data_IF_144428368807
#
_entry.id   IF_144428368807
#
_cell.length_a   1.000
_cell.length_b   1.000
_cell.length_c   1.000
_cell.angle_alpha   90.00
_cell.angle_beta   90.00
_cell.angle_gamma   90.00
#
_symmetry.space_group_name_H-M   'P 1'
#
loop_
_entity.id
_entity.type
_entity.pdbx_description
1 polymer ?
#
# COMPACT_ATOMS: atom_id res chain seq x y z
N UNK A 1 -15.26 12.35 11.13
CA UNK A 1 -14.84 12.42 12.61
C UNK A 1 -13.27 11.77 12.84
N UNK A 2 -12.33 12.49 13.73
CA UNK A 2 -11.23 11.68 14.15
C UNK A 2 -11.94 11.07 15.79
N UNK A 3 -11.79 9.61 15.43
CA UNK A 3 -12.18 8.91 16.90
C UNK A 3 -11.00 9.38 17.72
N UNK A 4 -11.09 9.89 18.86
CA UNK A 4 -10.15 9.13 19.92
C UNK A 4 -8.59 9.84 20.22
N UNK A 5 -8.79 11.50 19.77
CA UNK A 5 -7.59 12.05 18.88
C UNK A 5 -6.40 11.24 18.73
N UNK A 6 -7.02 10.29 18.40
CA UNK A 6 -5.32 9.57 17.20
C UNK A 6 -6.27 10.17 15.72
N UNK A 7 -4.99 10.45 14.82
CA UNK A 7 -4.71 10.33 13.44
C UNK A 7 -3.81 9.53 12.96
N UNK A 8 -3.95 9.59 11.38
CA UNK A 8 -3.42 8.89 10.46
C UNK A 8 -1.57 9.19 10.28
N UNK A 9 -1.34 10.48 10.56
CA UNK A 9 0.03 10.61 10.22
C UNK A 9 0.05 11.35 8.82
N UNK A 10 1.42 11.78 8.50
CA UNK A 10 1.46 12.02 7.04
C UNK A 10 3.27 11.14 6.42
N UNK A 11 2.38 10.46 5.55
CA UNK A 11 3.86 9.46 4.65
C UNK A 11 4.60 10.75 3.81
N UNK A 12 6.00 10.77 3.90
CA UNK A 12 6.99 10.69 3.69
C UNK A 12 7.00 11.06 2.08
N UNK A 13 6.30 10.87 1.56
CA UNK A 13 6.24 10.50 0.13
C UNK A 13 6.74 9.74 -0.84
N UNK A 14 7.53 8.54 0.03
CA UNK A 14 8.11 7.71 -0.48
C UNK A 14 9.90 7.86 0.03
N UNK A 15 10.16 9.31 0.23
CA UNK A 15 11.93 8.87 0.86
C UNK A 15 11.66 9.86 2.17
N UNK A 16 11.95 8.71 3.29
CA UNK A 16 12.09 9.34 4.49
C UNK A 16 13.75 10.21 4.95
N UNK A 17 14.25 10.23 5.53
CA UNK A 17 15.62 11.17 5.62
C UNK A 17 15.78 11.36 7.66
N UNK A 18 16.53 11.02 8.10
CA UNK A 18 17.36 11.56 9.40
C UNK A 18 18.85 11.18 9.78
N UNK A 19 18.89 11.45 10.77
CA UNK A 19 20.11 11.93 11.08
C UNK A 19 20.46 11.42 12.65
N UNK A 20 21.19 10.07 13.02
CA UNK A 20 21.73 10.00 14.43
C UNK A 20 23.31 9.67 14.38
N UNK A 21 23.54 10.12 15.66
CA UNK A 21 25.52 10.74 15.44
C UNK A 21 25.72 11.29 14.60
N UNK A 22 27.05 10.73 13.84
CA UNK A 22 27.60 11.21 12.50
C UNK A 22 27.13 10.61 11.25
N UNK A 23 26.02 9.55 11.43
CA UNK A 23 25.17 9.06 10.29
C UNK A 23 23.76 9.27 10.18
N UNK A 24 24.00 9.75 8.38
CA UNK A 24 22.70 10.30 7.89
C UNK A 24 22.45 8.74 7.21
N UNK A 25 21.05 8.65 7.55
CA UNK A 25 19.53 7.72 7.05
C UNK A 25 18.92 7.38 5.99
N UNK A 26 18.77 7.06 4.91
CA UNK A 26 17.74 7.60 3.87
C UNK A 26 17.19 6.09 3.60
N UNK A 27 15.72 6.53 3.45
CA UNK A 27 14.91 5.20 3.05
C UNK A 27 13.95 5.19 2.06
N UNK A 28 14.41 4.62 1.46
CA UNK A 28 13.74 4.98 -0.03
C UNK A 28 12.48 3.74 -0.34
N UNK A 29 11.36 4.08 0.11
CA UNK A 29 10.43 3.36 -0.48
C UNK A 29 9.94 2.80 -2.33
N UNK A 30 9.91 3.50 -2.76
CA UNK A 30 9.72 3.19 -4.40
C UNK A 30 11.22 4.10 -5.64
N UNK A 31 11.21 3.07 -6.57
CA UNK A 31 12.40 3.66 -7.06
C UNK A 31 12.60 4.76 -7.23
N UNK A 32 11.60 5.59 -8.06
CA UNK A 32 11.49 6.81 -8.81
C UNK A 32 11.88 8.08 -7.84
N UNK A 33 12.00 7.61 -6.48
CA UNK A 33 12.87 8.53 -5.54
C UNK A 33 14.41 8.21 -5.45
N UNK A 34 14.98 7.29 -6.22
CA UNK A 34 16.52 7.19 -6.10
C UNK A 34 17.30 8.08 -6.46
N UNK A 35 16.56 8.93 -7.25
CA UNK A 35 17.18 10.05 -8.00
C UNK A 35 17.46 11.19 -6.45
N UNK A 36 16.49 11.48 -6.07
CA UNK A 36 16.05 12.48 -4.91
C UNK A 36 17.07 11.82 -3.60
N UNK A 37 17.02 10.64 -3.85
CA UNK A 37 17.79 10.17 -2.33
C UNK A 37 19.38 10.28 -2.36
N UNK A 38 19.65 10.20 -3.94
CA UNK A 38 20.94 9.98 -4.64
C UNK A 38 21.42 11.77 -4.14
N UNK A 39 20.87 12.89 -4.77
CA UNK A 39 20.87 14.07 -4.18
C UNK A 39 21.21 14.18 -2.82
N UNK A 40 20.73 13.88 -1.99
CA UNK A 40 20.64 13.53 -0.10
C UNK A 40 21.50 13.24 0.39
N UNK A 41 22.33 12.32 -0.16
CA UNK A 41 23.24 11.21 -0.16
C UNK A 41 24.24 12.34 0.03
N UNK A 42 24.49 12.94 -1.29
CA UNK A 42 25.55 13.91 -1.90
C UNK A 42 26.04 15.01 -0.78
N UNK A 43 24.32 15.47 -0.85
CA UNK A 43 24.66 16.63 0.68
C UNK A 43 25.29 16.16 1.41
N UNK A 44 24.79 15.30 2.23
CA UNK A 44 25.08 14.55 3.47
C UNK A 44 26.57 14.13 3.73
N UNK A 45 27.07 13.48 2.54
CA UNK A 45 28.45 13.51 2.76
C UNK A 45 29.26 14.84 2.42
N UNK A 46 29.04 15.65 1.94
CA UNK A 46 29.54 17.21 1.83
C UNK A 46 29.19 17.72 2.84
N UNK A 47 28.60 17.71 3.75
CA UNK A 47 28.18 18.28 5.33
C UNK A 47 29.14 17.06 6.31
N UNK A 48 29.72 16.10 5.72
CA UNK A 48 31.25 15.77 6.88
C UNK A 48 30.55 14.15 7.36
N UNK A 49 28.95 13.45 7.12
CA UNK A 49 28.52 12.69 7.41
C UNK A 49 28.71 10.99 6.51
N UNK A 50 28.51 10.26 7.31
CA UNK A 50 28.09 9.39 6.66
C UNK A 50 27.00 9.16 6.59
N UNK A 51 26.98 8.31 5.17
CA UNK A 51 25.39 7.52 4.73
C UNK A 51 25.52 6.64 4.73
N UNK A 52 24.12 5.31 5.04
CA UNK A 52 23.02 4.77 4.75
C UNK A 52 22.07 4.80 4.13
N UNK A 53 21.67 3.80 3.44
CA UNK A 53 20.76 3.74 2.41
C UNK A 53 20.43 2.37 2.40
N UNK A 54 18.71 2.46 2.72
CA UNK A 54 18.00 1.20 2.38
C UNK A 54 16.36 1.51 2.12
N UNK A 55 15.85 0.55 2.28
CA UNK A 55 14.47 0.02 2.12
C UNK A 55 13.86 -0.43 0.51
N UNK A 56 12.68 -0.51 0.18
CA UNK A 56 12.15 -1.74 -1.23
C UNK A 56 12.84 -0.69 -2.15
N UNK A 57 12.73 0.28 -2.70
CA UNK A 57 13.27 1.23 -3.56
C UNK A 57 14.90 1.04 -4.12
N UNK A 58 15.73 0.67 -3.20
CA UNK A 58 16.88 0.14 -3.48
C UNK A 58 17.23 -1.27 -3.41
N UNK A 59 16.42 -2.12 -3.08
CA UNK A 59 16.52 -3.16 -2.98
C UNK A 59 16.58 -3.89 -4.63
N UNK A 60 15.79 -3.95 -5.78
CA UNK A 60 15.62 -3.45 -7.09
C UNK A 60 16.76 -2.62 -7.97
N UNK A 61 17.53 -2.14 -7.28
CA UNK A 61 18.42 -1.06 -7.75
C UNK A 61 19.82 -1.21 -7.10
N UNK A 62 20.19 -1.99 -6.63
CA UNK A 62 21.28 -2.62 -5.81
C UNK A 62 22.96 -1.56 -5.76
N UNK A 63 22.61 -0.96 -6.60
CA UNK A 63 24.23 -0.40 -6.86
C UNK A 63 23.75 1.24 -7.33
N UNK A 64 22.60 2.00 -7.50
CA UNK A 64 22.47 2.90 -7.75
C UNK A 64 23.47 3.95 -6.77
N UNK A 65 23.59 3.88 -5.46
CA UNK A 65 23.76 4.97 -4.11
C UNK A 65 25.62 4.35 -4.26
N UNK A 66 25.92 3.11 -4.60
CA UNK A 66 26.90 2.58 -3.88
C UNK A 66 28.17 3.62 -4.06
N UNK A 67 28.16 4.74 -4.81
CA UNK A 67 29.29 5.58 -4.54
C UNK A 67 28.98 6.65 -3.69
N UNK A 68 27.86 6.94 -3.15
CA UNK A 68 27.19 8.13 -2.24
C UNK A 68 27.09 7.57 -0.93
N UNK A 69 26.51 6.16 -0.82
CA UNK A 69 26.16 5.46 0.29
C UNK A 69 26.61 4.03 0.62
N UNK A 70 26.84 3.83 2.12
CA UNK A 70 26.88 2.57 2.58
C UNK A 70 25.21 1.69 2.19
N UNK A 71 25.24 0.75 1.65
CA UNK A 71 23.70 0.23 1.21
C UNK A 71 23.41 -1.24 1.76
N UNK A 72 22.56 -1.10 2.82
CA UNK A 72 21.49 -1.71 2.89
C UNK A 72 21.60 -1.87 4.52
N UNK A 73 21.35 -3.14 5.34
CA UNK A 73 21.15 -2.84 7.07
C UNK A 73 19.52 -3.33 7.11
N UNK A 74 19.57 -3.36 8.48
CA UNK A 74 17.81 -3.61 9.10
C UNK A 74 18.01 -2.40 10.27
N UNK A 75 17.33 -1.71 10.37
CA UNK A 75 17.01 -0.34 11.07
C UNK A 75 15.77 -1.15 12.17
N UNK A 76 15.16 -1.16 13.03
CA UNK A 76 14.07 -1.16 13.60
C UNK A 76 13.56 -0.20 13.75
N UNK A 77 12.14 -0.64 13.53
CA UNK A 77 10.96 0.72 13.26
C UNK A 77 11.09 2.00 12.45
N UNK A 78 12.27 1.64 11.87
CA UNK A 78 12.37 2.61 10.65
C UNK A 78 10.99 3.05 10.02
N UNK A 79 9.87 2.72 9.95
CA UNK A 79 9.05 3.03 9.51
C UNK A 79 8.08 4.52 9.83
N UNK A 80 8.48 4.40 10.93
CA UNK A 80 8.25 5.56 11.99
C UNK A 80 8.85 7.02 11.14
N UNK A 81 9.76 6.97 10.42
CA UNK A 81 10.68 8.24 10.02
C UNK A 81 10.23 8.14 8.10
N UNK A 82 8.89 7.36 8.18
CA UNK A 82 7.81 7.76 6.80
C UNK A 82 6.56 7.91 7.42
N UNK A 83 6.16 7.79 8.46
CA UNK A 83 4.78 8.06 9.18
C UNK A 83 5.13 7.60 10.90
N UNK A 84 4.79 8.36 11.01
CA UNK A 84 4.55 8.67 12.63
C UNK A 84 3.91 7.64 13.65
N UNK A 85 2.38 7.55 12.72
CA UNK A 85 1.85 6.89 13.03
C UNK A 85 1.95 5.61 12.53
N UNK A 86 2.79 4.96 11.68
CA UNK A 86 2.67 3.81 11.38
C UNK A 86 3.67 2.84 12.08
N UNK A 87 3.34 1.42 12.07
CA UNK A 87 3.51 0.19 12.70
C UNK A 87 3.91 -1.20 11.46
N UNK A 88 4.66 -1.82 11.93
CA UNK A 88 4.86 -3.18 11.61
C UNK A 88 4.91 -4.42 11.98
N UNK A 89 4.34 -5.51 12.77
CA UNK A 89 4.07 -6.30 13.14
C UNK A 89 4.53 -7.86 13.16
N UNK A 90 4.53 -7.99 11.21
CA UNK A 90 5.45 -9.21 11.00
C UNK A 90 5.57 -8.29 9.11
N UNK A 91 6.75 -9.24 9.19
CA UNK A 91 7.64 -9.20 7.37
C UNK A 91 7.41 -10.56 6.70
N UNK A 92 7.48 -10.22 5.73
CA UNK A 92 7.70 -11.48 4.79
C UNK A 92 5.80 -11.53 4.09
N UNK A 93 5.64 -12.40 2.99
CA UNK A 93 4.09 -12.97 2.63
C UNK A 93 4.39 -13.59 1.87
N UNK A 94 3.48 -15.07 2.13
CA UNK A 94 3.47 -15.88 1.22
C UNK A 94 3.26 -16.84 -0.01
N UNK A 95 2.21 -15.16 0.15
CA UNK A 95 1.37 -15.31 -1.71
C UNK A 95 2.38 -15.43 -3.14
N UNK A 96 3.30 -14.58 -3.16
CA UNK A 96 4.44 -14.75 -4.39
C UNK A 96 3.39 -14.23 -5.66
N UNK A 97 2.92 -12.75 -5.76
CA UNK A 97 2.76 -12.26 -6.39
C UNK A 97 3.45 -12.04 -7.40
N UNK A 98 3.32 -11.91 -8.87
CA UNK A 98 4.87 -11.72 -9.50
C UNK A 98 4.96 -10.41 -10.08
N UNK A 99 4.14 -9.47 -9.52
CA UNK A 99 4.48 -8.25 -9.39
C UNK A 99 5.13 -7.08 -8.16
N UNK A 100 4.98 -7.95 -6.99
CA UNK A 100 5.36 -7.62 -6.10
C UNK A 100 6.95 -8.09 -5.45
N UNK A 101 7.47 -6.85 -4.38
CA UNK A 101 8.76 -6.95 -4.28
C UNK A 101 8.96 -7.95 -2.89
N UNK A 102 7.99 -7.95 -1.71
CA UNK A 102 8.27 -8.34 -0.89
C UNK A 102 8.85 -9.64 -0.70
N UNK A 103 7.71 -10.82 -1.60
CA UNK A 103 8.72 -12.23 -1.17
C UNK A 103 10.04 -12.40 -1.47
N UNK A 104 10.40 -11.63 -2.98
CA UNK A 104 12.24 -11.24 -3.06
C UNK A 104 12.93 -10.72 -1.94
N UNK A 105 12.44 -9.40 -1.19
CA UNK A 105 13.28 -9.19 -0.43
C UNK A 105 13.13 -9.88 1.17
N UNK A 106 11.53 -9.72 1.81
CA UNK A 106 11.62 -10.50 3.12
C UNK A 106 11.24 -11.54 3.25
N UNK A 107 11.26 -12.21 2.15
CA UNK A 107 11.02 -14.13 2.22
C UNK A 107 9.49 -14.59 2.56
N UNK A 108 8.97 -15.45 1.65
CA UNK A 108 8.13 -15.99 2.14
C UNK A 108 7.21 -16.40 3.25
N UNK A 109 7.99 -16.85 3.84
CA UNK A 109 7.88 -17.16 5.14
C UNK A 109 7.61 -16.55 6.36
N UNK A 110 6.81 -16.08 7.35
CA UNK A 110 6.24 -14.67 8.06
C UNK A 110 7.36 -14.79 9.19
N UNK A 111 8.47 -13.34 9.21
CA UNK A 111 8.99 -13.20 10.43
C UNK A 111 7.82 -12.39 10.84
N UNK A 112 7.78 -13.15 12.66
CA UNK A 112 7.01 -12.28 13.51
C UNK A 112 7.95 -10.94 14.11
N UNK A 113 7.04 -10.02 14.92
CA UNK A 113 7.68 -9.08 15.49
C UNK A 113 6.54 -8.58 16.81
N UNK A 114 6.99 -9.82 17.45
CA UNK A 114 5.84 -10.05 18.60
C UNK A 114 6.29 -7.89 19.72
N UNK A 115 6.97 -7.90 19.78
CA UNK A 115 6.99 -6.39 20.41
C UNK A 115 7.00 -4.89 19.60
N UNK A 116 6.43 -5.24 18.60
CA UNK A 116 6.19 -4.33 17.76
C UNK A 116 5.72 -2.86 18.13
N UNK A 117 5.49 -1.20 18.17
CA UNK A 117 5.30 -0.68 18.84
C UNK A 117 3.77 -0.54 18.38
N UNK A 118 2.52 -0.33 19.14
CA UNK A 118 1.07 -0.01 18.76
C UNK A 118 1.08 1.13 17.79
N UNK A 119 0.41 1.66 17.09
CA UNK A 119 0.31 2.84 16.09
C UNK A 119 -1.13 2.57 15.29
N UNK A 120 -1.78 3.45 15.16
CA UNK A 120 -2.80 3.84 14.67
C UNK A 120 -2.79 2.91 12.91
N UNK A 121 -1.73 3.29 12.65
CA UNK A 121 -1.35 2.59 10.85
C UNK A 121 -0.69 1.44 11.03
N UNK A 122 -1.11 0.33 10.32
CA UNK A 122 -0.78 -1.22 10.36
C UNK A 122 -0.15 -1.76 8.88
N UNK A 123 1.12 -1.48 8.80
CA UNK A 123 1.88 -1.48 7.42
C UNK A 123 2.48 -3.46 7.16
N UNK A 124 1.98 -4.06 7.53
CA UNK A 124 2.41 -5.54 8.00
C UNK A 124 1.64 -6.06 5.79
N UNK A 125 2.52 -6.55 5.18
CA UNK A 125 2.35 -7.16 3.92
C UNK A 125 1.47 -8.00 3.79
N UNK A 126 0.75 -8.34 4.76
CA UNK A 126 -0.31 -9.55 4.76
C UNK A 126 -1.03 -9.73 6.40
N UNK A 127 -2.02 -9.51 6.30
CA UNK A 127 -2.73 -9.82 7.69
C UNK A 127 -3.49 -11.03 8.02
N UNK A 128 -4.44 -11.31 7.00
CA UNK A 128 -4.81 -12.69 6.84
C UNK A 128 -3.98 -13.68 6.90
N UNK A 129 -3.27 -13.50 6.49
CA UNK A 129 -2.42 -15.04 5.76
C UNK A 129 -1.47 -15.72 6.83
N UNK A 130 -1.41 -14.68 7.91
CA UNK A 130 -0.56 -14.25 9.16
C UNK A 130 -1.53 -15.77 9.89
N UNK A 131 -0.41 -16.57 11.09
CA UNK A 131 -1.19 -17.53 11.75
C UNK A 131 -2.12 -16.78 13.02
N UNK A 132 -3.24 -17.90 13.60
CA UNK A 132 -4.22 -17.16 13.46
C UNK A 132 -3.97 -16.53 15.35
N UNK A 133 -3.15 -17.41 15.94
CA UNK A 133 -2.74 -17.45 17.41
C UNK A 133 -2.03 -16.01 16.71
N UNK A 134 -1.10 -15.62 16.33
CA UNK A 134 -0.03 -14.46 16.26
C UNK A 134 -1.26 -13.19 16.05
N UNK A 135 -2.24 -12.84 15.03
CA UNK A 135 -3.86 -12.44 15.17
C UNK A 135 -3.66 -12.07 16.06
N UNK A 136 -3.84 -12.92 16.94
CA UNK A 136 -4.95 -12.52 18.55
C UNK A 136 -3.63 -12.04 19.03
N UNK A 137 -2.32 -12.33 19.02
CA UNK A 137 -1.59 -11.34 19.63
C UNK A 137 -1.72 -9.81 19.45
N UNK A 138 -1.41 -9.59 17.68
CA UNK A 138 -1.84 -8.44 17.26
C UNK A 138 -2.78 -7.23 18.24
N UNK A 139 -4.05 -8.13 18.19
CA UNK A 139 -5.44 -7.57 18.53
C UNK A 139 -5.60 -7.61 19.75
N UNK A 140 -4.69 -8.29 20.87
CA UNK A 140 -4.95 -8.65 22.32
C UNK A 140 -4.00 -7.33 22.21
N UNK A 141 -2.74 -6.69 21.90
CA UNK A 141 -2.09 -5.60 22.06
C UNK A 141 -2.47 -4.17 22.03
N UNK A 142 -3.36 -4.40 20.55
CA UNK A 142 -3.96 -3.08 20.43
C UNK A 142 -5.01 -2.81 21.45
N UNK A 143 -5.93 -3.82 21.82
CA UNK A 143 -6.88 -3.04 22.67
C UNK A 143 -6.07 -3.31 24.21
N UNK A 144 -5.30 -3.15 24.78
CA UNK A 144 -4.42 -3.39 25.53
C UNK A 144 -3.86 -1.91 25.84
N UNK A 145 -3.36 -1.74 24.43
CA UNK A 145 -2.71 -0.39 24.38
C UNK A 145 -3.96 1.19 24.37
N UNK A 146 -4.88 0.52 24.24
CA UNK A 146 -6.38 1.44 23.90
C UNK A 146 -6.21 2.73 22.77
N UNK A 147 -4.78 2.12 21.79
CA UNK A 147 -4.87 2.53 20.26
C UNK A 147 -5.90 2.14 19.29
N UNK A 148 -6.81 2.81 18.08
CA UNK A 148 -7.18 2.55 17.55
C UNK A 148 -6.48 2.33 15.93
N UNK A 149 -6.69 1.31 15.25
CA UNK A 149 -6.14 0.88 14.23
C UNK A 149 -7.15 1.77 13.21
N UNK A 150 -6.33 2.29 12.86
CA UNK A 150 -6.96 3.39 11.76
C UNK A 150 -6.81 3.04 10.46
N UNK A 151 -5.67 2.55 9.82
CA UNK A 151 -5.33 1.76 8.78
C UNK A 151 -4.57 0.47 8.34
N UNK A 152 -5.29 -0.44 8.28
CA UNK A 152 -4.65 -1.70 7.71
C UNK A 152 -4.08 -1.58 6.42
N UNK A 153 -2.68 -0.51 6.52
CA UNK A 153 -2.48 -0.35 4.94
C UNK A 153 -2.44 -0.55 3.85
N UNK A 154 -1.39 -2.15 4.14
CA UNK A 154 -1.53 -3.29 2.57
C UNK A 154 -2.45 -4.22 3.00
N UNK A 155 -4.14 -4.12 3.95
CA UNK A 155 -4.68 -4.82 3.60
C UNK A 155 -4.84 -6.06 4.09
N UNK A 156 -5.82 -7.30 3.60
CA UNK A 156 -6.02 -8.40 3.65
C UNK A 156 -6.05 -9.30 2.34
N UNK A 157 -5.55 -10.29 2.70
CA UNK A 157 -5.44 -11.56 1.34
C UNK A 157 -6.92 -11.98 0.91
N UNK A 158 -7.50 -12.15 0.15
CA UNK A 158 -8.93 -12.43 0.23
C UNK A 158 -9.50 -14.06 0.05
N UNK A 159 -7.51 -14.24 -0.40
CA UNK A 159 -7.75 -16.20 -0.20
C UNK A 159 -7.89 -16.50 1.08
N UNK A 160 -7.57 -16.15 2.29
CA UNK A 160 -7.34 -16.26 3.37
C UNK A 160 -8.28 -15.69 4.64
N UNK A 161 -9.18 -14.24 3.84
CA UNK A 161 -9.94 -13.88 4.47
C UNK A 161 -11.22 -14.63 4.92
N UNK A 162 -11.86 -15.03 5.92
CA UNK A 162 -12.76 -15.21 6.57
C UNK A 162 -13.73 -14.88 7.54
N UNK A 163 -14.42 -15.55 7.78
CA UNK A 163 -15.46 -15.19 9.13
C UNK A 163 -14.65 -15.05 10.30
N UNK A 164 -14.29 -16.03 10.56
CA UNK A 164 -13.07 -16.17 12.01
C UNK A 164 -11.96 -14.92 11.93
N UNK A 165 -11.44 -14.76 10.47
CA UNK A 165 -10.26 -13.12 10.48
C UNK A 165 -11.42 -12.07 10.67
N UNK A 166 -12.41 -11.92 10.11
CA UNK A 166 -13.17 -11.00 10.22
C UNK A 166 -13.63 -10.37 11.70
N UNK A 167 -14.33 -12.09 12.25
CA UNK A 167 -14.40 -11.51 13.51
C UNK A 167 -13.09 -10.87 14.44
N UNK A 168 -12.26 -11.96 14.10
CA UNK A 168 -11.05 -10.99 14.96
C UNK A 168 -10.17 -9.55 14.92
N UNK A 169 -10.24 -9.33 13.78
CA UNK A 169 -9.97 -8.01 13.48
C UNK A 169 -10.81 -7.11 13.41
N UNK A 170 -11.96 -7.32 13.29
CA UNK A 170 -13.23 -6.24 13.95
C UNK A 170 -13.21 -5.54 14.99
N UNK A 171 -12.77 -6.45 16.03
CA UNK A 171 -12.71 -5.74 17.22
C UNK A 171 -11.89 -4.44 17.48
N UNK A 172 -10.96 -4.51 16.48
CA UNK A 172 -9.85 -3.21 16.42
C UNK A 172 -9.84 -2.49 15.43
N UNK A 173 -10.11 -2.77 13.98
CA UNK A 173 -10.41 -1.93 13.38
C UNK A 173 -10.96 -1.22 12.65
N UNK A 174 -10.82 0.44 12.79
CA UNK A 174 -11.90 1.24 12.67
C UNK A 174 -11.80 2.14 11.44
N UNK A 175 -10.72 1.71 10.63
CA UNK A 175 -10.20 2.32 8.84
C UNK A 175 -11.11 1.19 8.52
N UNK A 176 -10.92 1.48 6.68
CA UNK A 176 -11.36 1.09 5.45
C UNK A 176 -10.87 -1.14 5.74
N UNK A 177 -11.62 -1.78 5.49
CA UNK A 177 -11.42 -3.22 4.98
C UNK A 177 -10.78 -2.88 3.57
N UNK A 178 -9.18 -3.31 3.61
CA UNK A 178 -8.69 -3.30 2.16
C UNK A 178 -8.28 -4.68 2.03
N UNK A 179 -8.59 -4.61 0.22
CA UNK A 179 -8.27 -5.87 -0.70
C UNK A 179 -7.95 -5.76 -1.64
N UNK A 180 -6.77 -6.89 -2.10
CA UNK A 180 -6.54 -7.03 -3.66
C UNK A 180 -7.79 -8.05 -4.36
N UNK A 181 -7.78 -7.21 -5.73
CA UNK A 181 -8.17 -7.54 -6.90
C UNK A 181 -7.45 -7.69 -8.22
N UNK A 182 -6.31 -8.35 -8.33
CA UNK A 182 -5.22 -7.81 -9.29
C UNK A 182 -5.30 -9.00 -10.53
N UNK A 183 -5.50 -9.72 -10.53
CA UNK A 183 -5.99 -10.56 -11.48
C UNK A 183 -7.65 -11.49 -11.46
N UNK A 184 -7.55 -12.04 -12.89
CA UNK A 184 -8.93 -13.24 -12.90
C UNK A 184 -9.29 -13.69 -12.00
N UNK A 185 -7.93 -14.25 -11.48
CA UNK A 185 -7.68 -16.12 -10.84
C UNK A 185 -8.29 -15.78 -9.38
N UNK A 186 -8.32 -14.36 -9.17
CA UNK A 186 -8.96 -13.82 -7.46
C UNK A 186 -10.51 -13.93 -7.41
N UNK A 187 -11.37 -13.93 -8.61
CA UNK A 187 -12.26 -13.58 -8.64
C UNK A 187 -13.61 -14.51 -7.64
N UNK A 188 -13.08 -15.39 -7.15
CA UNK A 188 -13.73 -16.24 -6.53
C UNK A 188 -13.78 -15.46 -4.99
N UNK A 189 -12.17 -15.25 -4.75
CA UNK A 189 -12.53 -15.19 -3.08
C UNK A 189 -12.91 -13.94 -3.02
N UNK A 190 -12.19 -12.54 -3.87
CA UNK A 190 -13.03 -11.28 -3.82
C UNK A 190 -14.54 -11.36 -3.65
N UNK A 191 -15.19 -11.92 -4.68
CA UNK A 191 -16.49 -12.38 -4.51
C UNK A 191 -17.06 -12.59 -3.13
N UNK A 192 -16.64 -13.93 -3.15
CA UNK A 192 -17.30 -14.39 -1.51
C UNK A 192 -16.76 -13.30 -0.33
N UNK A 193 -15.55 -12.50 -0.44
CA UNK A 193 -15.65 -11.22 1.15
C UNK A 193 -16.22 -10.36 0.78
N UNK A 194 -16.93 -10.18 -0.45
CA UNK A 194 -17.60 -8.29 -0.83
C UNK A 194 -19.57 -9.02 -0.26
N UNK A 195 -19.31 -10.45 -0.90
CA UNK A 195 -20.79 -11.16 -0.11
C UNK A 195 -21.07 -11.32 1.69
N UNK A 196 -19.98 -11.62 2.03
CA UNK A 196 -19.38 -11.77 3.54
C UNK A 196 -19.67 -10.66 4.22
N UNK A 197 -19.11 -9.02 3.20
CA UNK A 197 -19.16 -8.09 4.31
C UNK A 197 -20.60 -6.93 3.27
N UNK A 198 -21.34 -7.37 2.92
CA UNK A 198 -22.64 -7.54 2.46
C UNK A 198 -23.27 -6.12 3.17
N UNK A 199 -23.10 -5.84 4.97
CA UNK A 199 -23.64 -5.45 5.74
C UNK A 199 -22.66 -4.06 5.84
N UNK A 200 -21.30 -4.41 5.14
CA UNK A 200 -20.26 -3.43 5.75
C UNK A 200 -20.17 -2.34 4.76
N UNK A 201 -20.51 -0.84 5.00
CA UNK A 201 -20.46 0.01 4.30
C UNK A 201 -19.75 0.51 3.06
N UNK A 202 -19.95 0.65 1.83
CA UNK A 202 -19.45 0.63 1.05
C UNK A 202 -18.27 1.09 0.92
N UNK A 203 -18.21 2.37 1.75
CA UNK A 203 -17.03 3.56 2.12
C UNK A 203 -15.72 2.80 2.84
N UNK A 204 -16.10 1.74 3.36
CA UNK A 204 -15.03 1.30 4.37
C UNK A 204 -14.55 -0.40 3.58
N UNK A 205 -15.00 -0.65 2.54
CA UNK A 205 -14.69 -1.74 1.43
C UNK A 205 -14.02 -1.19 0.43
N UNK A 206 -12.38 -1.09 0.65
CA UNK A 206 -11.36 -0.69 -0.58
C UNK A 206 -10.96 -1.83 -1.06
N UNK A 207 -10.80 -1.69 -2.68
CA UNK A 207 -10.33 -2.92 -3.43
C UNK A 207 -9.53 -2.63 -4.12
N UNK A 208 -8.70 -2.99 -4.12
CA UNK A 208 -7.13 -2.55 -5.36
C UNK A 208 -7.25 -3.08 -6.32
N UNK A 209 -7.37 -2.84 -7.32
CA UNK A 209 -7.37 -3.11 -8.92
C UNK A 209 -6.28 -2.91 -10.01
N UNK A 210 -5.13 -4.01 -9.94
CA UNK A 210 -4.27 -3.71 -10.64
C UNK A 210 -4.70 -3.59 -12.05
N UNK A 211 -4.55 -2.70 -12.64
CA UNK A 211 -4.35 -2.88 -14.68
C UNK A 211 -3.42 -2.68 -15.04
N UNK A 212 -3.50 -2.62 -15.92
CA UNK A 212 -2.54 -3.36 -17.35
C UNK A 212 -1.65 -4.26 -17.25
N UNK A 213 -1.91 -4.52 -16.22
CA UNK A 213 -1.01 -6.31 -16.25
C UNK A 213 -1.87 -7.55 -17.32
N UNK A 214 -3.16 -7.01 -17.49
CA UNK A 214 -4.09 -8.02 -18.66
C UNK A 214 -4.82 -7.15 -19.34
N UNK A 215 -5.92 -7.57 -20.69
CA UNK A 215 -6.46 -7.05 -21.23
C UNK A 215 -7.24 -5.92 -20.62
N UNK A 216 -7.46 -4.60 -21.28
CA UNK A 216 -8.52 -3.82 -20.78
C UNK A 216 -10.24 -4.81 -20.45
N UNK A 217 -10.11 -5.13 -20.93
CA UNK A 217 -11.75 -5.40 -20.54
C UNK A 217 -11.70 -6.65 -19.54
N UNK A 218 -10.34 -7.17 -19.29
CA UNK A 218 -10.50 -8.29 -18.04
C UNK A 218 -10.36 -7.47 -16.56
N UNK A 219 -9.64 -5.99 -17.21
CA UNK A 219 -9.21 -5.17 -15.95
C UNK A 219 -10.71 -4.52 -15.70
N UNK A 220 -11.24 -4.18 -16.72
CA UNK A 220 -12.59 -3.04 -16.42
C UNK A 220 -14.02 -3.79 -16.11
N UNK A 221 -13.53 -5.41 -16.48
CA UNK A 221 -14.66 -6.02 -15.62
C UNK A 221 -14.52 -6.08 -14.02
N UNK A 222 -13.22 -6.61 -13.66
CA UNK A 222 -12.57 -6.14 -12.03
C UNK A 222 -12.97 -5.12 -11.10
N UNK A 223 -13.27 -3.95 -12.26
CA UNK A 223 -13.37 -2.93 -11.48
C UNK A 223 -15.05 -2.83 -11.32
N UNK A 224 -16.13 -3.01 -12.32
CA UNK A 224 -17.33 -2.96 -12.39
C UNK A 224 -18.10 -4.18 -11.23
N UNK A 225 -17.25 -5.37 -10.99
CA UNK A 225 -17.38 -6.00 -10.38
C UNK A 225 -17.37 -5.92 -8.81
N UNK A 226 -16.32 -5.27 -8.52
CA UNK A 226 -15.86 -4.59 -7.34
C UNK A 226 -17.15 -3.70 -6.72
N UNK A 227 -17.12 -2.69 -7.81
CA UNK A 227 -18.33 -1.71 -7.75
C UNK A 227 -20.08 -2.57 -7.55
N UNK A 228 -20.03 -3.51 -8.09
CA UNK A 228 -21.45 -4.17 -8.44
C UNK A 228 -21.49 -4.90 -6.96
N UNK A 229 -20.69 -5.07 -6.34
CA UNK A 229 -20.77 -6.00 -5.22
C UNK A 229 -20.47 -4.74 -3.69
N UNK A 230 -20.78 -3.70 -3.81
CA UNK A 230 -20.92 -2.33 -3.15
C UNK A 230 -19.49 -1.99 -2.62
N UNK A 231 -18.19 -2.24 -3.34
CA UNK A 231 -16.89 -2.04 -2.63
C UNK A 231 -16.51 -0.63 -3.63
N UNK A 232 -15.70 -0.01 -3.14
CA UNK A 232 -15.13 1.18 -4.07
C UNK A 232 -13.67 0.79 -4.68
N UNK A 233 -13.80 0.67 -5.84
CA UNK A 233 -12.18 0.08 -6.46
C UNK A 233 -10.97 1.63 -5.74
N UNK A 234 -10.08 0.85 -5.86
CA UNK A 234 -8.67 1.75 -5.86
C UNK A 234 -8.12 0.75 -6.96
N UNK A 235 -7.83 1.69 -8.23
CA UNK A 235 -7.52 1.42 -9.52
C UNK A 235 -5.90 1.90 -9.41
N UNK A 236 -4.70 0.80 -9.52
CA UNK A 236 -3.83 1.17 -9.99
C UNK A 236 -3.14 0.74 -10.46
N UNK A 237 -2.66 1.78 -11.89
CA UNK A 237 -1.47 1.34 -13.32
C UNK A 237 -0.47 0.88 -12.74
N UNK A 238 -0.30 -0.02 -13.46
CA UNK A 238 1.08 -1.27 -13.44
C UNK A 238 2.37 -0.14 -13.51
N UNK A 239 3.09 -0.68 -12.85
CA UNK A 239 4.42 0.28 -12.71
C UNK A 239 5.26 -0.96 -12.58
N UNK A 240 6.74 -1.18 -13.40
CA UNK A 240 7.79 -1.45 -12.84
C UNK A 240 8.26 -1.38 -11.79
N UNK A 241 8.71 -2.51 -10.88
CA UNK A 241 9.36 -2.06 -9.35
C UNK A 241 10.47 -1.52 -9.75
N UNK A 242 11.26 -1.75 -10.93
CA UNK A 242 12.35 -0.32 -11.23
C UNK A 242 12.51 0.93 -12.13
N UNK A 243 11.46 1.02 -12.42
CA UNK A 243 11.27 2.80 -12.68
C UNK A 243 11.36 3.82 -12.21
N UNK A 244 11.90 4.02 -12.31
CA UNK A 244 13.10 5.76 -12.15
C UNK A 244 11.96 6.66 -12.20
N UNK A 245 11.30 6.55 -12.89
CA UNK A 245 10.00 7.66 -13.32
C UNK A 245 8.89 7.13 -12.91
N UNK A 246 8.04 7.97 -12.17
CA UNK A 246 6.18 7.63 -11.20
C UNK A 246 5.41 7.84 -12.57
N UNK A 247 5.52 6.92 -13.87
CA UNK A 247 5.22 6.56 -14.53
C UNK A 247 4.46 5.16 -14.94
N UNK A 248 3.00 4.51 -15.81
CA UNK A 248 2.78 3.84 -15.54
C UNK A 248 3.35 2.68 -17.23
N UNK A 249 3.49 1.50 -16.86
CA UNK A 249 4.17 0.66 -18.12
C UNK A 249 3.03 -0.17 -19.09
N UNK A 250 2.26 0.41 -19.97
CA UNK A 250 0.82 -0.45 -20.66
C UNK A 250 1.38 -1.86 -21.02
N UNK A 251 0.97 -2.93 -21.64
CA UNK A 251 0.57 -3.59 -21.75
C UNK A 251 -0.17 -4.02 -22.35
N UNK A 252 -0.66 -4.94 -23.32
CA UNK A 252 -1.54 -4.98 -24.51
C UNK A 252 -2.37 -4.36 -25.17
N UNK A 253 -3.41 -4.16 -24.91
CA UNK A 253 -4.09 -2.88 -25.47
C UNK A 253 -4.22 -1.86 -24.85
N UNK A 254 -3.40 -1.82 -23.60
CA UNK A 254 -3.48 -0.26 -23.12
C UNK A 254 -2.53 0.19 -23.51
N UNK A 255 -2.85 1.75 -23.34
CA UNK A 255 -1.45 2.71 -23.31
C UNK A 255 -2.25 4.10 -22.32
N UNK A 256 -0.44 4.46 -21.66
CA UNK A 256 -0.34 5.37 -20.65
C UNK A 256 -1.67 5.90 -20.37
N UNK A 257 -2.20 6.54 -21.46
CA UNK A 257 -2.64 7.52 -21.21
C UNK A 257 -4.49 7.43 -20.85
N UNK A 258 -5.05 6.18 -21.11
CA UNK A 258 -5.88 5.58 -20.72
C UNK A 258 -5.66 4.97 -19.23
N UNK A 259 -4.67 4.17 -19.30
CA UNK A 259 -4.20 4.30 -17.71
C UNK A 259 -4.59 5.26 -16.70
N UNK A 260 -4.13 5.83 -16.83
CA UNK A 260 -4.17 7.21 -16.17
C UNK A 260 -5.97 7.63 -15.96
N UNK A 261 -6.48 7.75 -17.19
CA UNK A 261 -7.67 8.25 -17.25
C UNK A 261 -8.54 7.19 -16.48
N UNK A 262 -8.30 5.79 -16.59
CA UNK A 262 -9.12 4.90 -15.96
C UNK A 262 -8.92 5.07 -14.08
N UNK A 263 -7.67 5.34 -13.84
CA UNK A 263 -7.70 5.61 -12.82
C UNK A 263 -7.73 6.94 -12.08
N UNK A 264 -7.99 7.91 -12.59
CA UNK A 264 -8.94 9.05 -12.29
C UNK A 264 -10.12 8.68 -12.20
N UNK A 265 -10.90 7.91 -13.40
CA UNK A 265 -12.12 7.57 -13.20
C UNK A 265 -12.62 6.92 -12.04
N UNK A 266 -11.97 5.73 -11.54
CA UNK A 266 -12.39 4.99 -10.64
C UNK A 266 -12.11 4.98 -9.34
N UNK A 267 -11.26 5.86 -8.86
CA UNK A 267 -10.31 5.95 -7.86
C UNK A 267 -11.57 7.55 -7.24
N UNK A 268 -12.10 7.72 -8.12
CA UNK A 268 -13.14 9.11 -7.59
C UNK A 268 -15.19 8.55 -7.86
N UNK A 269 -15.10 8.09 -6.78
CA UNK A 269 -16.54 7.98 -6.28
C UNK A 269 -17.36 8.69 -6.70
N UNK A 270 -17.35 10.06 -7.22
CA UNK A 270 -18.24 11.16 -7.34
C UNK A 270 -18.06 10.70 -8.91
N UNK A 271 -17.35 10.49 -9.46
CA UNK A 271 -17.48 10.34 -10.96
C UNK A 271 -18.12 9.11 -11.11
N UNK A 272 -17.35 7.79 -10.95
CA UNK A 272 -17.75 6.76 -11.59
C UNK A 272 -19.30 6.37 -10.77
N UNK A 273 -19.86 6.60 -10.12
CA UNK A 273 -21.05 7.11 -9.75
C UNK A 273 -22.12 7.36 -10.42
N UNK A 274 -21.93 8.54 -11.64
CA UNK A 274 -22.45 9.11 -12.16
C UNK A 274 -22.52 8.90 -13.73
N UNK A 275 -21.06 8.59 -13.94
CA UNK A 275 -20.78 8.23 -15.60
C UNK A 275 -20.07 7.89 -15.57
N UNK A 276 -20.59 6.23 -16.33
CA UNK A 276 -19.92 5.05 -16.78
C UNK A 276 -18.40 5.13 -17.74
N UNK A 277 -18.08 4.69 -17.95
CA UNK A 277 -16.53 4.98 -17.92
C UNK A 277 -16.17 5.66 -19.74
N UNK A 278 -17.39 4.93 -20.43
CA UNK A 278 -17.43 5.05 -21.68
C UNK A 278 -17.79 6.35 -21.77
N UNK A 279 -18.67 7.52 -21.45
CA UNK A 279 -19.27 9.28 -21.59
C UNK A 279 -17.94 9.62 -20.81
N UNK A 280 -17.12 9.08 -20.10
CA UNK A 280 -15.78 9.67 -19.34
C UNK A 280 -14.71 10.94 -20.30
N UNK A 281 -14.58 11.69 -19.78
CA UNK A 281 -13.97 13.20 -20.45
C UNK A 281 -13.12 13.56 -19.49
N UNK A 282 -11.88 13.19 -20.41
CA UNK A 282 -10.61 13.88 -19.21
C UNK A 282 -10.56 15.73 -19.20
N UNK A 283 -11.12 15.93 -20.19
CA UNK A 283 -11.10 17.75 -20.24
C UNK A 283 -12.44 18.59 -19.24
N UNK A 284 -12.95 17.90 -18.68
CA UNK A 284 -13.96 17.71 -17.83
C UNK A 284 -13.38 18.53 -16.17
N UNK A 285 -13.09 19.73 -16.18
CA UNK A 285 -13.01 19.99 -14.36
C UNK A 285 -13.59 19.37 -13.56
N UNK A 286 -12.64 18.48 -12.69
CA UNK A 286 -13.99 17.96 -11.53
C UNK A 286 -13.21 19.00 -10.40
N UNK A 287 -14.13 19.44 -9.62
CA UNK A 287 -13.49 20.07 -8.43
C UNK A 287 -12.19 18.97 -6.93
N UNK A 288 -12.17 18.00 -7.63
CA UNK A 288 -11.51 17.01 -6.92
C UNK A 288 -9.95 17.21 -6.47
N UNK A 289 -9.59 16.56 -5.15
CA UNK A 289 -8.27 17.00 -4.79
C UNK A 289 -7.50 15.51 -4.90
N UNK A 290 -6.12 15.71 -5.60
CA UNK A 290 -5.65 13.99 -5.26
C UNK A 290 -5.07 14.21 -4.18
N UNK A 291 -5.84 13.18 -2.77
CA UNK A 291 -4.89 13.29 -1.97
C UNK A 291 -3.86 12.33 -2.37
N UNK A 292 -2.35 12.58 -1.60
CA UNK A 292 -1.38 11.50 -2.31
C UNK A 292 -1.46 10.73 -0.53
N UNK A 293 -2.41 10.76 0.11
CA UNK A 293 -1.83 10.23 1.55
C UNK A 293 -2.77 8.83 0.99
N UNK A 294 -3.82 8.88 0.55
CA UNK A 294 -4.99 7.73 0.47
C UNK A 294 -4.88 7.36 -0.97
N UNK A 295 -3.87 7.80 -1.85
CA UNK A 295 -4.02 7.65 -2.86
C UNK A 295 -5.37 7.75 -3.99
N UNK A 296 -6.20 8.15 -3.62
CA UNK A 296 -7.45 8.62 -4.52
C UNK A 296 -7.81 9.82 -4.43
N UNK A 297 -8.77 10.03 -5.31
CA UNK A 297 -9.27 11.52 -5.39
C UNK A 297 -10.72 11.43 -4.30
N UNK A 298 -10.55 12.73 -3.53
CA UNK A 298 -11.45 13.62 -2.78
C UNK A 298 -12.36 14.69 -2.74
#
# INVERSE_FOLDING_TARGET
MRADGYDLGRWSGGLAEWVEGDTAFLSVAFTWRLNDAYQRACWHRAAGLNVRVGGPGVFTRKHFLADVAEIGGSIDDAVVHHNPMATIASRGCPVGCWFCIVPKMEGKEFTLLPDFPVRPVLCDNNLSALPADYQDHIVSRYQAAGVPLLDANSGFEPRTFDDDVYARWKAINRGPWRFAYDDMAERPFVERVMRMLAAVSPRQKRVYVLIGNEPMAACMQRIREVIAWGGEPHVQPFMKLNALERRPYPRFDWNEQLLRDVARWANSPMIWRKVPFEDYRRSVKTRERYDEQVGMFV
#
